data_IF_625409532503
#
_entry.id   IF_625409532503
#
_cell.length_a   1.000
_cell.length_b   1.000
_cell.length_c   1.000
_cell.angle_alpha   90.00
_cell.angle_beta   90.00
_cell.angle_gamma   90.00
#
_symmetry.space_group_name_H-M   'P 1'
#
loop_
_entity.id
_entity.type
_entity.pdbx_description
1 polymer ?
#
# COMPACT_ATOMS: atom_id res chain seq x y z
N UNK A 1 8.62 25.28 -4.30
CA UNK A 1 8.58 24.53 -5.84
C UNK A 1 7.46 25.69 -6.87
N UNK A 2 7.23 25.35 -8.04
CA UNK A 2 6.96 26.28 -9.39
C UNK A 2 5.22 25.62 -9.64
N UNK A 3 6.11 23.99 -9.59
CA UNK A 3 4.97 23.06 -10.38
C UNK A 3 5.27 22.99 -11.88
N UNK A 4 6.48 22.99 -11.85
CA UNK A 4 7.12 23.10 -13.35
C UNK A 4 7.35 21.42 -12.83
N UNK A 5 7.21 20.58 -14.66
CA UNK A 5 7.16 19.39 -14.28
C UNK A 5 8.34 18.88 -14.47
N UNK A 6 9.70 18.59 -13.83
CA UNK A 6 10.87 18.32 -14.20
C UNK A 6 10.73 16.71 -15.01
N UNK A 7 10.05 16.31 -14.68
CA UNK A 7 10.63 14.78 -14.92
C UNK A 7 9.31 13.77 -15.36
N UNK A 8 9.34 12.78 -16.32
CA UNK A 8 8.31 11.61 -16.63
C UNK A 8 9.44 9.96 -16.06
N UNK A 9 8.43 9.69 -15.32
CA UNK A 9 8.89 8.18 -14.81
C UNK A 9 7.80 7.27 -15.55
N UNK A 10 8.01 6.47 -16.38
CA UNK A 10 7.52 4.99 -16.93
C UNK A 10 7.66 3.64 -16.15
N UNK A 11 6.49 2.87 -16.28
CA UNK A 11 6.86 1.57 -16.06
C UNK A 11 6.62 0.97 -17.77
N UNK A 12 6.43 0.21 -17.76
CA UNK A 12 6.48 -0.49 -19.68
C UNK A 12 5.47 -1.33 -19.47
N UNK A 13 4.34 -1.25 -19.98
CA UNK A 13 3.22 -2.20 -20.13
C UNK A 13 2.53 -2.25 -18.60
N UNK A 14 2.09 -0.93 -17.84
CA UNK A 14 1.62 -0.86 -16.83
C UNK A 14 0.06 -0.91 -16.88
N UNK A 15 -0.64 -1.48 -16.47
CA UNK A 15 -2.36 -1.37 -16.55
C UNK A 15 -2.40 -1.17 -14.55
N UNK A 16 -3.90 -0.11 -14.42
CA UNK A 16 -3.56 -0.02 -13.48
C UNK A 16 -4.60 -1.31 -13.18
N UNK A 17 -4.78 -1.32 -11.62
CA UNK A 17 -6.08 -2.20 -11.68
C UNK A 17 -7.54 -2.27 -11.61
N UNK A 18 -8.59 -2.54 -12.37
CA UNK A 18 -9.67 -2.53 -12.90
C UNK A 18 -10.32 -3.32 -11.43
N UNK A 19 -10.94 -2.67 -10.54
CA UNK A 19 -11.82 -2.80 -9.67
C UNK A 19 -13.04 -4.01 -9.74
N UNK A 20 -12.53 -5.20 -9.19
CA UNK A 20 -14.01 -6.08 -9.18
C UNK A 20 -15.10 -5.53 -8.08
N UNK A 21 -15.93 -6.53 -7.85
CA UNK A 21 -17.04 -6.43 -7.33
C UNK A 21 -17.11 -6.36 -5.90
N UNK A 22 -15.66 -7.39 -5.57
CA UNK A 22 -15.31 -7.17 -4.26
C UNK A 22 -14.71 -6.04 -3.55
N UNK A 23 -14.06 -5.67 -4.43
CA UNK A 23 -13.33 -4.18 -4.06
C UNK A 23 -14.44 -2.86 -3.83
N UNK A 24 -15.11 -3.15 -4.74
CA UNK A 24 -16.21 -1.80 -4.93
C UNK A 24 -17.08 -2.22 -3.28
N UNK A 25 -17.64 -3.71 -3.19
CA UNK A 25 -18.23 -3.58 -1.74
C UNK A 25 -17.22 -3.26 -0.41
N UNK A 26 -16.08 -3.10 -0.35
CA UNK A 26 -15.15 -3.11 0.40
C UNK A 26 -14.68 -1.72 0.74
N UNK A 27 -14.72 -0.68 -0.55
CA UNK A 27 -14.45 0.40 -0.57
C UNK A 27 -16.09 1.18 0.04
N UNK A 28 -17.14 0.46 -0.42
CA UNK A 28 -18.62 0.89 0.24
C UNK A 28 -18.80 0.69 1.64
N UNK A 29 -17.70 -0.20 2.03
CA UNK A 29 -18.41 -0.77 3.34
C UNK A 29 -17.46 0.78 4.29
N UNK A 30 -16.22 0.63 3.88
CA UNK A 30 -15.42 1.30 4.66
C UNK A 30 -16.23 3.15 4.47
N UNK A 31 -17.14 3.76 3.81
CA UNK A 31 -17.71 4.73 3.40
C UNK A 31 -18.59 4.66 4.51
N UNK A 32 -19.54 3.32 4.35
CA UNK A 32 -20.65 3.33 5.49
C UNK A 32 -20.65 3.27 6.90
N UNK A 33 -19.19 2.49 7.16
CA UNK A 33 -19.21 3.23 8.90
C UNK A 33 -18.44 4.12 9.27
N UNK A 34 -18.22 4.86 8.32
CA UNK A 34 -17.96 6.44 8.60
C UNK A 34 -19.26 7.02 8.29
N UNK A 35 -19.68 6.80 7.29
CA UNK A 35 -20.96 8.23 7.57
C UNK A 35 -22.06 7.32 8.26
N UNK A 36 -22.34 6.03 8.63
CA UNK A 36 -23.02 5.40 9.46
C UNK A 36 -23.63 6.54 10.75
N UNK A 37 -22.58 7.54 11.76
CA UNK A 37 -22.42 7.85 12.34
C UNK A 37 -23.52 8.99 12.13
N UNK A 38 -24.23 9.32 10.97
CA UNK A 38 -24.20 11.09 10.10
C UNK A 38 -25.17 10.56 8.60
N UNK A 39 -25.91 10.00 8.68
CA UNK A 39 -26.46 9.58 7.59
C UNK A 39 -27.20 10.86 6.69
N UNK A 40 -27.31 11.47 7.21
CA UNK A 40 -28.05 13.21 6.39
C UNK A 40 -26.69 13.87 5.84
N UNK A 41 -25.47 13.32 6.25
CA UNK A 41 -24.35 14.06 5.91
C UNK A 41 -23.90 13.31 4.61
N UNK A 42 -24.21 12.45 4.53
CA UNK A 42 -24.02 11.12 3.16
C UNK A 42 -22.99 11.79 2.10
N UNK A 43 -22.10 11.98 1.94
CA UNK A 43 -21.36 12.42 0.53
C UNK A 43 -22.17 11.64 -0.50
N UNK A 44 -22.56 12.37 -1.37
CA UNK A 44 -22.44 11.81 -3.32
C UNK A 44 -20.89 11.00 -3.63
N UNK A 45 -20.50 10.09 -3.73
CA UNK A 45 -19.17 9.84 -3.97
C UNK A 45 -18.85 8.72 -5.15
N UNK A 46 -17.93 9.61 -6.40
CA UNK A 46 -17.89 8.93 -7.39
C UNK A 46 -16.80 7.98 -7.10
N UNK A 47 -16.68 6.60 -7.14
CA UNK A 47 -15.94 6.10 -7.25
C UNK A 47 -15.35 5.21 -8.46
N UNK A 48 -14.12 5.91 -9.04
CA UNK A 48 -14.02 4.85 -10.11
C UNK A 48 -13.35 3.57 -10.10
N UNK A 49 -13.30 2.81 -11.34
CA UNK A 49 -13.63 1.88 -11.79
C UNK A 49 -12.18 0.97 -10.99
N UNK A 50 -11.19 1.82 -11.94
CA UNK A 50 -9.91 1.62 -11.28
C UNK A 50 -8.92 2.26 -10.27
N UNK A 51 -8.44 1.04 -9.70
CA UNK A 51 -7.47 1.42 -8.46
C UNK A 51 -6.79 2.47 -8.39
N UNK A 52 -6.33 2.98 -7.09
CA UNK A 52 -5.31 4.05 -7.47
C UNK A 52 -3.50 3.48 -7.70
N UNK A 53 -3.39 4.35 -8.61
CA UNK A 53 -2.22 3.45 -9.62
C UNK A 53 -1.01 3.48 -8.81
N UNK A 54 -0.90 4.16 -7.61
CA UNK A 54 0.28 4.27 -7.03
C UNK A 54 0.13 4.40 -5.17
N UNK A 55 0.15 3.80 -4.81
CA UNK A 55 -0.24 3.36 -3.41
C UNK A 55 0.68 3.97 -1.99
N UNK A 56 2.19 3.54 -2.75
CA UNK A 56 3.16 4.31 -1.49
C UNK A 56 4.89 4.27 -2.82
N UNK A 57 5.42 5.08 -2.29
CA UNK A 57 7.12 5.39 -2.70
C UNK A 57 7.76 5.45 -1.59
N UNK A 58 8.65 4.48 -1.97
CA UNK A 58 9.75 4.82 -0.67
C UNK A 58 11.16 4.75 -1.98
N UNK A 59 11.97 5.61 -0.83
CA UNK A 59 13.34 5.60 -0.83
C UNK A 59 14.80 5.05 -0.42
N UNK A 60 15.22 4.01 -0.94
CA UNK A 60 16.07 3.60 -0.52
C UNK A 60 17.24 4.20 0.02
N UNK A 61 18.43 3.40 0.94
CA UNK A 61 19.90 3.54 1.13
C UNK A 61 20.53 4.25 0.24
N UNK A 62 20.38 3.30 -1.06
CA UNK A 62 21.19 4.01 -2.43
C UNK A 62 20.47 4.69 -3.27
N UNK A 63 19.40 5.77 -2.86
CA UNK A 63 18.52 6.49 -3.66
C UNK A 63 17.75 6.24 -4.67
N UNK A 64 17.55 5.00 -5.17
CA UNK A 64 16.48 4.24 -5.83
C UNK A 64 15.13 3.77 -5.48
N UNK A 65 13.95 4.34 -6.24
CA UNK A 65 12.94 4.41 -5.91
C UNK A 65 12.11 3.12 -5.64
N UNK A 66 11.17 2.50 -4.48
CA UNK A 66 10.65 1.22 -4.96
C UNK A 66 8.70 2.20 -4.66
N UNK A 67 8.11 1.19 -5.67
CA UNK A 67 6.74 1.49 -6.04
C UNK A 67 6.23 0.68 -5.40
N UNK A 68 5.01 0.58 -5.02
CA UNK A 68 4.23 0.32 -4.66
C UNK A 68 2.81 0.84 -5.01
N UNK A 69 2.30 0.03 -6.08
CA UNK A 69 1.18 -0.16 -6.84
C UNK A 69 -0.18 -0.55 -6.67
N UNK A 70 -1.08 -0.52 -7.79
CA UNK A 70 -2.28 -1.04 -7.57
C UNK A 70 -2.52 -1.99 -7.74
N UNK A 71 -1.57 -3.33 -8.07
CA UNK A 71 -1.44 -4.55 -8.55
C UNK A 71 -0.37 -5.29 -7.54
N UNK A 72 0.27 -4.56 -6.85
CA UNK A 72 1.75 -5.02 -6.02
C UNK A 72 0.98 -5.85 -4.35
N UNK A 73 -0.51 -6.16 -4.31
CA UNK A 73 -0.93 -7.22 -3.65
C UNK A 73 -1.97 -8.62 -4.28
N UNK A 74 -1.51 -8.19 -5.48
CA UNK A 74 -2.79 -8.90 -6.63
C UNK A 74 -2.16 -9.94 -7.15
N UNK A 75 -2.38 -10.85 -7.70
CA UNK A 75 -1.85 -11.68 -8.37
C UNK A 75 -0.56 -12.11 -7.63
N UNK A 76 -0.05 -12.63 -6.99
CA UNK A 76 1.47 -12.89 -6.10
C UNK A 76 1.57 -14.35 -5.90
N UNK A 77 2.22 -14.86 -6.31
CA UNK A 77 2.26 -16.07 -5.80
C UNK A 77 1.74 -16.29 -4.61
N UNK A 78 2.06 -17.92 -3.75
CA UNK A 78 1.91 -18.09 -2.79
C UNK A 78 2.95 -18.07 -1.85
N UNK A 79 2.91 -17.28 -0.67
CA UNK A 79 4.06 -16.88 -0.07
C UNK A 79 4.84 -15.66 0.00
N UNK A 80 4.28 -14.85 -1.23
CA UNK A 80 5.08 -13.62 -1.43
C UNK A 80 3.86 -12.68 -0.84
N UNK A 81 4.25 -11.20 0.13
CA UNK A 81 3.45 -10.51 0.80
C UNK A 81 3.07 -9.20 -0.06
N UNK A 82 4.11 -8.85 -0.79
CA UNK A 82 3.95 -7.77 -1.59
C UNK A 82 4.98 -8.19 -2.55
N UNK A 83 5.06 -6.97 -4.17
CA UNK A 83 5.36 -6.87 -5.00
C UNK A 83 5.79 -5.45 -5.23
N UNK A 84 7.09 -4.51 -5.53
CA UNK A 84 7.40 -3.61 -5.52
C UNK A 84 8.14 -3.33 -6.86
N UNK A 85 7.95 -2.02 -7.95
CA UNK A 85 8.70 -1.61 -8.77
C UNK A 85 9.88 -1.15 -7.76
N UNK A 86 11.09 -1.36 -8.49
CA UNK A 86 12.74 -1.11 -8.47
C UNK A 86 12.80 -0.10 -9.87
N UNK A 87 12.94 1.29 -9.23
CA UNK A 87 13.51 2.35 -10.31
C UNK A 87 15.04 2.47 -10.15
N UNK A 88 15.60 2.83 -10.51
CA UNK A 88 17.20 3.42 -10.14
C UNK A 88 16.88 4.84 -9.81
N UNK A 89 17.92 5.71 -9.61
CA UNK A 89 18.55 7.29 -9.29
C UNK A 89 18.16 8.12 -10.16
N UNK A 90 18.02 7.08 -11.54
CA UNK A 90 17.49 8.34 -12.92
C UNK A 90 15.72 7.71 -13.22
N UNK A 91 15.50 7.01 -12.60
CA UNK A 91 13.55 6.86 -12.59
C UNK A 91 13.56 6.05 -13.60
N UNK A 92 15.10 5.20 -14.24
CA UNK A 92 14.54 4.06 -15.15
C UNK A 92 14.22 2.45 -14.40
N UNK A 93 13.20 2.36 -14.54
CA UNK A 93 13.01 1.07 -14.11
C UNK A 93 13.43 0.00 -14.55
N UNK A 94 13.74 -1.14 -13.01
CA UNK A 94 14.93 -1.96 -13.92
C UNK A 94 13.59 -3.24 -13.29
N UNK A 95 12.99 -3.59 -12.42
CA UNK A 95 12.44 -4.93 -12.43
C UNK A 95 11.17 -4.68 -11.09
N UNK A 96 10.66 -5.99 -11.52
CA UNK A 96 9.72 -6.31 -10.21
C UNK A 96 10.59 -6.91 -8.78
N UNK A 97 10.30 -6.16 -7.55
CA UNK A 97 11.27 -7.19 -6.32
C UNK A 97 9.73 -7.49 -5.61
N UNK A 98 9.73 -8.82 -4.97
CA UNK A 98 8.73 -9.56 -4.53
C UNK A 98 9.40 -9.87 -3.11
N UNK A 99 8.49 -9.58 -1.86
CA UNK A 99 9.03 -9.88 -0.77
C UNK A 99 8.07 -11.33 -0.53
N UNK A 100 8.88 -12.14 -0.28
CA UNK A 100 8.46 -13.37 0.46
C UNK A 100 8.51 -13.77 1.73
N UNK A 101 7.76 -13.16 2.45
CA UNK A 101 7.85 -13.14 4.26
C UNK A 101 6.09 -13.59 4.21
N UNK A 102 6.14 -13.57 5.73
CA UNK A 102 4.59 -13.77 6.14
C UNK A 102 4.34 -12.41 6.38
N UNK A 103 2.97 -11.96 6.19
CA UNK A 103 2.51 -11.03 5.84
C UNK A 103 0.71 -10.81 5.39
N UNK A 104 0.06 -10.34 5.79
CA UNK A 104 -0.91 -9.90 5.41
C UNK A 104 -0.69 -8.58 4.67
N UNK A 105 -1.12 -8.39 3.11
CA UNK A 105 -1.46 -7.26 2.36
C UNK A 105 -1.91 -6.06 2.24
N UNK A 106 -3.55 -6.40 3.02
CA UNK A 106 -4.37 -5.77 3.30
C UNK A 106 -4.15 -5.04 4.82
N UNK A 107 -3.51 -5.65 5.96
CA UNK A 107 -3.66 -5.05 7.36
C UNK A 107 -2.46 -4.61 7.49
N UNK A 108 -0.98 -5.19 7.03
CA UNK A 108 0.09 -5.23 7.60
C UNK A 108 0.59 -3.88 6.66
N UNK A 109 1.44 -2.90 6.80
CA UNK A 109 2.91 -2.20 6.60
C UNK A 109 4.10 -2.47 5.99
N UNK A 110 4.83 -1.57 5.13
CA UNK A 110 6.35 -1.74 5.21
C UNK A 110 6.82 -0.47 5.32
N UNK A 111 7.91 -0.32 5.99
CA UNK A 111 8.74 0.77 6.26
C UNK A 111 10.16 0.94 5.76
N UNK A 112 10.83 1.36 4.89
CA UNK A 112 12.28 1.01 4.11
C UNK A 112 12.77 1.85 4.94
N UNK A 113 14.14 1.33 5.56
CA UNK A 113 14.97 2.41 6.21
C UNK A 113 16.29 2.53 5.09
N UNK A 114 16.81 3.69 5.54
CA UNK A 114 18.15 3.78 4.65
C UNK A 114 19.33 3.37 4.73
N UNK A 115 19.55 2.05 5.43
CA UNK A 115 20.56 0.81 5.63
C UNK A 115 20.63 -0.03 5.56
N UNK A 116 19.35 -0.08 4.11
CA UNK A 116 19.25 -1.57 3.18
C UNK A 116 18.19 -2.19 4.38
N UNK A 117 17.60 -2.00 5.28
CA UNK A 117 16.52 -2.52 6.41
C UNK A 117 15.51 -2.33 5.75
N UNK A 118 14.07 -3.17 6.20
CA UNK A 118 12.88 -3.11 5.89
C UNK A 118 11.87 -3.37 7.51
N UNK A 119 11.32 -2.35 7.87
CA UNK A 119 10.20 -2.79 9.00
C UNK A 119 8.98 -3.23 8.19
N UNK A 120 8.47 -4.77 8.33
CA UNK A 120 7.41 -5.55 8.64
C UNK A 120 6.89 -4.85 9.69
N UNK A 121 5.46 -4.11 9.89
CA UNK A 121 4.78 -3.73 10.87
C UNK A 121 2.98 -4.32 10.46
N UNK A 122 3.24 -5.26 11.57
CA UNK A 122 1.26 -5.95 11.68
C UNK A 122 0.43 -4.92 12.08
N UNK A 123 -0.63 -5.22 11.41
CA UNK A 123 -1.92 -4.52 11.81
C UNK A 123 -1.57 -3.26 11.36
N UNK A 124 -0.45 -2.79 10.78
CA UNK A 124 -0.33 -1.25 10.52
C UNK A 124 -1.31 -0.45 9.72
N UNK A 125 -2.26 -0.87 8.54
CA UNK A 125 -3.13 0.32 8.77
C UNK A 125 -4.40 0.29 9.89
N UNK A 126 -5.18 -0.63 10.49
CA UNK A 126 -5.41 -0.42 11.48
C UNK A 126 -5.45 0.27 12.58
N UNK A 127 -4.06 0.59 13.24
CA UNK A 127 -3.54 1.23 13.93
C UNK A 127 -3.64 2.40 13.47
N UNK A 128 -3.00 2.71 12.11
CA UNK A 128 -3.27 4.02 11.37
C UNK A 128 -4.84 4.57 11.39
N UNK A 129 -5.82 4.13 11.11
CA UNK A 129 -6.98 4.50 11.10
C UNK A 129 -7.42 4.81 12.71
N UNK A 130 -7.24 3.70 13.99
CA UNK A 130 -7.45 4.36 15.06
C UNK A 130 -6.27 5.68 15.28
N UNK A 131 -5.20 6.16 14.91
CA UNK A 131 -4.72 7.38 15.03
C UNK A 131 -5.33 8.33 14.68
N UNK A 132 -6.41 8.12 13.29
CA UNK A 132 -7.30 9.01 13.30
C UNK A 132 -8.48 9.51 13.43
N UNK A 133 -8.74 8.74 14.60
CA UNK A 133 -10.18 9.28 15.47
C UNK A 133 -11.12 8.03 14.73
N UNK A 134 -10.90 6.99 14.05
CA UNK A 134 -12.30 6.21 13.08
C UNK A 134 -12.15 5.01 14.21
N UNK A 135 -12.09 5.58 15.23
CA UNK A 135 -11.89 4.18 16.35
C UNK A 135 -12.58 2.87 16.25
N UNK A 136 -13.75 2.44 15.17
CA UNK A 136 -14.56 1.28 14.80
C UNK A 136 -14.40 0.37 13.66
N UNK A 137 -13.03 0.82 12.86
CA UNK A 137 -12.62 0.18 11.90
C UNK A 137 -12.12 -0.73 12.13
N UNK A 138 -12.31 -2.34 12.54
CA UNK A 138 -12.16 -3.22 12.45
C UNK A 138 -11.48 -4.36 10.80
N UNK A 139 -10.38 -4.07 10.57
CA UNK A 139 -10.38 -5.42 9.51
C UNK A 139 -10.31 -6.65 9.35
N UNK A 140 -11.20 -7.34 10.00
CA UNK A 140 -10.89 -8.44 10.47
C UNK A 140 -10.66 -8.54 12.40
N UNK A 141 -11.16 -10.22 12.92
CA UNK A 141 -10.87 -11.16 14.15
C UNK A 141 -9.53 -10.26 14.49
N UNK A 142 -8.83 -9.50 14.69
CA UNK A 142 -7.52 -9.54 14.64
C UNK A 142 -7.19 -8.90 16.10
N UNK A 143 -7.53 -9.39 17.24
CA UNK A 143 -7.15 -8.74 18.66
C UNK A 143 -5.76 -9.08 18.77
N UNK A 144 -5.37 -7.97 18.34
CA UNK A 144 -3.56 -8.25 18.37
C UNK A 144 -3.84 -6.78 19.68
N UNK A 145 -3.51 -7.36 20.57
CA UNK A 145 -3.38 -6.26 22.10
C UNK A 145 -1.57 -5.82 21.69
N UNK A 146 -0.76 -6.46 20.95
CA UNK A 146 0.69 -5.92 20.65
C UNK A 146 1.11 -6.19 19.08
N UNK A 147 1.56 -4.79 19.51
CA UNK A 147 1.68 -4.43 17.50
C UNK A 147 3.41 -5.10 17.21
N UNK A 148 3.32 -6.33 16.53
CA UNK A 148 4.54 -6.69 16.36
C UNK A 148 5.12 -5.82 15.15
N UNK A 149 6.41 -5.85 15.01
CA UNK A 149 7.50 -5.49 13.74
C UNK A 149 8.74 -6.12 14.02
N UNK A 150 8.90 -6.72 13.29
CA UNK A 150 9.59 -7.77 12.04
C UNK A 150 10.65 -6.41 11.26
N UNK A 151 11.89 -6.70 11.15
CA UNK A 151 13.22 -6.33 10.97
C UNK A 151 13.55 -6.96 10.01
N UNK A 152 13.61 -6.49 8.67
CA UNK A 152 14.24 -7.59 7.82
C UNK A 152 15.57 -6.84 6.90
N UNK A 153 16.20 -7.75 6.69
CA UNK A 153 17.84 -7.07 5.71
C UNK A 153 17.12 -7.36 4.10
N UNK A 154 17.40 -6.36 3.46
CA UNK A 154 17.13 -6.78 1.99
C UNK A 154 18.65 -7.30 1.37
N UNK A 155 18.59 -8.51 0.92
CA UNK A 155 19.64 -8.55 0.12
C UNK A 155 20.43 -7.40 -0.39
N UNK A 156 21.44 -8.13 -1.39
CA UNK A 156 22.23 -6.78 -2.24
C UNK A 156 20.94 -7.10 -3.84
N UNK A 157 20.69 -5.90 -3.85
CA UNK A 157 19.41 -5.79 -5.07
C UNK A 157 19.84 -5.20 -6.32
#
# INVERSE_FOLDING_TARGET
PDGTLEKVITRPDFETWHRDKRDMRRITALFESWAGQNPATWPRFDLKDTERAIAALHIDGQGRLWVQHSRSNRDVPDGVFLAFDLYDSDGVWQREVRFACEGNPVSDGVRFLRDGRVLLIKGFVVARLACLGTGVATLGDDETETIEIVCYRLPEV
#
